data_IF_346171277008
#
_entry.id   IF_346171277008
#
_cell.length_a   1.000
_cell.length_b   1.000
_cell.length_c   1.000
_cell.angle_alpha   90.00
_cell.angle_beta   90.00
_cell.angle_gamma   90.00
#
_symmetry.space_group_name_H-M   'P 1'
#
loop_
_entity.id
_entity.type
_entity.pdbx_description
1 polymer ?
#
# COMPACT_ATOMS: atom_id res chain seq x y z
N UNK A 1 -3.40 0.25 12.70
CA UNK A 1 -2.27 -1.01 12.01
C UNK A 1 -1.19 -0.08 11.24
N UNK A 2 -0.54 -0.45 11.06
CA UNK A 2 0.57 -0.02 10.12
C UNK A 2 0.58 -1.23 8.70
N UNK A 3 0.83 -0.06 7.88
CA UNK A 3 0.75 -1.41 6.93
C UNK A 3 1.49 -0.71 5.71
N UNK A 4 2.22 -1.58 4.74
CA UNK A 4 4.00 -1.03 3.94
C UNK A 4 2.82 -1.55 2.81
N UNK A 5 2.43 -1.41 1.09
CA UNK A 5 1.95 -1.55 0.37
C UNK A 5 3.15 -1.89 -0.79
N UNK A 6 3.30 -3.47 -0.86
CA UNK A 6 4.37 -3.80 -1.77
C UNK A 6 3.89 -4.07 -3.28
N UNK A 7 4.22 -3.96 -4.30
CA UNK A 7 3.31 -4.51 -5.63
C UNK A 7 4.43 -3.83 -6.86
N UNK A 8 4.85 -4.32 -7.76
CA UNK A 8 5.85 -4.03 -8.78
C UNK A 8 4.79 -3.62 -9.75
N UNK A 9 3.36 -3.75 -9.84
CA UNK A 9 2.58 -2.87 -10.80
C UNK A 9 1.95 -1.70 -10.04
N UNK A 10 1.85 -0.44 -10.57
CA UNK A 10 1.57 0.96 -10.18
C UNK A 10 0.12 1.57 -9.50
N UNK A 11 -0.55 0.39 -10.76
CA UNK A 11 -2.21 0.53 -10.85
C UNK A 11 -2.62 -0.47 -9.20
N UNK A 12 -1.73 -1.29 -9.52
CA UNK A 12 -1.98 -2.19 -8.42
C UNK A 12 -2.48 -1.14 -6.63
N UNK A 13 -0.90 -1.34 -6.63
CA UNK A 13 -0.87 -0.22 -5.60
C UNK A 13 -2.25 1.16 -5.19
N UNK A 14 -2.32 1.56 -6.10
CA UNK A 14 -3.29 2.65 -6.51
C UNK A 14 -4.41 2.12 -6.12
N UNK A 15 -4.89 1.29 -6.64
CA UNK A 15 -5.84 0.73 -6.08
C UNK A 15 -6.41 0.02 -4.91
N UNK A 16 -5.23 -0.67 -4.28
CA UNK A 16 -5.48 -0.55 -2.89
C UNK A 16 -5.26 0.38 -1.86
N UNK A 17 -4.55 1.25 -2.21
CA UNK A 17 -4.77 2.47 -1.36
C UNK A 17 -6.14 3.34 -1.48
N UNK A 18 -6.42 3.07 -2.70
CA UNK A 18 -8.02 3.65 -2.53
C UNK A 18 -8.89 2.89 -1.96
N UNK A 19 -9.09 1.82 -2.05
CA UNK A 19 -9.73 -0.03 -1.36
C UNK A 19 -9.72 0.66 0.33
N UNK A 20 -8.49 1.37 0.77
CA UNK A 20 -8.03 1.13 2.24
C UNK A 20 -8.45 2.32 2.69
N UNK A 21 -8.69 3.68 1.99
CA UNK A 21 -8.82 5.00 2.18
C UNK A 21 -10.45 5.05 3.33
N UNK A 22 -11.05 3.99 2.96
CA UNK A 22 -12.33 4.01 3.99
C UNK A 22 -11.98 3.35 5.40
N UNK A 23 -11.16 2.84 5.04
CA UNK A 23 -10.48 2.05 6.74
C UNK A 23 -9.41 2.79 8.13
N UNK A 24 -10.30 2.80 8.85
CA UNK A 24 -10.02 4.41 9.74
C UNK A 24 -9.01 3.59 10.44
N UNK A 25 -9.19 2.60 10.84
CA UNK A 25 -7.54 1.66 11.57
C UNK A 25 -6.33 1.50 10.65
N UNK A 26 -6.12 2.06 9.46
CA UNK A 26 -5.63 1.42 8.49
C UNK A 26 -4.42 2.60 8.08
N UNK A 27 -3.34 2.34 8.46
CA UNK A 27 -2.30 3.58 8.17
C UNK A 27 -1.16 3.08 7.25
N UNK A 28 -1.46 3.27 6.05
CA UNK A 28 -0.22 3.23 4.91
C UNK A 28 1.17 4.25 5.11
N UNK A 29 2.18 3.49 5.74
CA UNK A 29 3.17 3.99 6.07
C UNK A 29 4.28 4.47 4.72
N UNK A 30 4.40 3.69 3.85
CA UNK A 30 4.76 3.68 2.72
C UNK A 30 4.15 2.55 1.39
N UNK A 31 5.59 2.86 -0.02
CA UNK A 31 4.63 1.96 -0.90
C UNK A 31 6.22 1.32 -1.59
N UNK A 32 6.34 0.10 -2.16
CA UNK A 32 7.36 -0.12 -2.83
C UNK A 32 6.78 -1.03 -4.34
N UNK A 33 7.81 -1.12 -5.13
CA UNK A 33 8.13 -1.87 -6.09
C UNK A 33 8.87 -3.06 -5.79
N UNK A 34 9.38 -3.64 -4.88
CA UNK A 34 9.79 -4.77 -4.31
C UNK A 34 10.25 -5.10 -2.68
N UNK A 35 10.03 -6.22 -2.39
CA UNK A 35 10.14 -6.43 -1.55
C UNK A 35 11.40 -6.32 -0.82
N UNK A 36 12.68 -5.86 -1.39
CA UNK A 36 14.26 -6.27 -1.41
C UNK A 36 14.29 -4.31 -0.33
N UNK A 37 13.64 -3.75 -0.71
CA UNK A 37 13.43 -2.00 -0.80
C UNK A 37 12.26 -1.83 0.71
N UNK A 38 12.24 -2.84 0.99
CA UNK A 38 10.96 -2.44 1.72
C UNK A 38 11.16 -2.67 3.22
#
# INVERSE_FOLDING_TARGET
>A
MNILIVDDEPLARENLRCLLEEEKDIHIIGECSNAIEA
#
